data_IF_564071052536
#
_entry.id   IF_564071052536
#
_cell.length_a   1.000
_cell.length_b   1.000
_cell.length_c   1.000
_cell.angle_alpha   90.00
_cell.angle_beta   90.00
_cell.angle_gamma   90.00
#
_symmetry.space_group_name_H-M   'P 1'
#
loop_
_entity.id
_entity.type
_entity.pdbx_description
1 polymer ?
#
# COMPACT_ATOMS: atom_id res chain seq x y z
N UNK A 1 -10.62 -8.54 14.34
CA UNK A 1 -11.02 -7.99 12.87
C UNK A 1 -11.16 -6.80 13.29
N UNK A 2 -10.80 -6.13 12.25
CA UNK A 2 -10.62 -4.38 12.33
C UNK A 2 -12.18 -4.01 12.19
N UNK A 3 -12.93 -2.83 12.40
CA UNK A 3 -13.65 -2.06 12.03
C UNK A 3 -13.96 -1.09 11.35
N UNK A 4 -12.72 -0.74 10.82
CA UNK A 4 -12.54 0.62 9.92
C UNK A 4 -12.31 0.39 8.63
N UNK A 5 -12.12 1.06 7.22
CA UNK A 5 -11.96 0.95 6.26
C UNK A 5 -10.54 0.00 5.31
N UNK A 6 -9.50 0.12 6.46
CA UNK A 6 -8.46 0.07 6.06
C UNK A 6 -8.07 -1.44 6.44
N UNK A 7 -8.51 -2.70 5.97
CA UNK A 7 -8.60 -4.17 6.16
C UNK A 7 -7.11 -4.58 5.68
N UNK A 8 -6.47 -4.35 4.94
CA UNK A 8 -5.11 -4.89 4.46
C UNK A 8 -4.03 -4.77 5.64
N UNK A 9 -4.19 -5.81 6.37
CA UNK A 9 -2.71 -6.26 7.52
C UNK A 9 -1.28 -6.00 7.46
N UNK A 10 -0.55 -6.16 6.24
CA UNK A 10 0.32 -5.19 6.51
C UNK A 10 0.07 -3.38 5.88
N UNK A 11 -0.62 -3.21 5.20
CA UNK A 11 -0.66 -2.03 5.26
C UNK A 11 -0.65 -1.22 6.80
N UNK A 12 -2.13 -1.89 7.42
CA UNK A 12 -2.44 -1.31 8.92
C UNK A 12 -1.62 -1.53 9.73
N UNK A 13 0.41 -1.69 9.77
CA UNK A 13 1.34 -2.38 10.08
C UNK A 13 2.10 -1.31 9.90
N UNK A 14 2.24 -0.98 8.86
CA UNK A 14 3.19 -0.08 7.77
C UNK A 14 2.87 1.32 8.54
N UNK A 15 1.78 1.46 8.21
CA UNK A 15 1.13 3.08 8.67
C UNK A 15 0.72 3.73 9.95
N UNK A 16 0.63 2.65 10.99
CA UNK A 16 0.89 2.32 12.79
C UNK A 16 2.31 2.78 13.25
N UNK A 17 3.42 2.46 11.97
CA UNK A 17 4.68 2.29 12.45
C UNK A 17 5.49 3.84 11.75
N UNK A 18 4.69 4.63 11.07
CA UNK A 18 5.55 5.65 9.99
C UNK A 18 5.11 6.78 11.41
N UNK A 19 6.77 7.22 11.37
CA UNK A 19 7.21 8.51 12.46
C UNK A 19 7.49 9.41 11.65
N UNK A 20 7.69 10.42 12.25
CA UNK A 20 7.59 11.92 11.36
C UNK A 20 8.87 11.73 10.19
N UNK A 21 8.50 12.21 9.01
CA UNK A 21 9.25 12.45 7.95
C UNK A 21 8.99 11.34 7.28
N UNK A 22 8.64 9.38 8.13
CA UNK A 22 8.42 8.25 7.09
C UNK A 22 7.54 8.87 5.93
N UNK A 23 8.24 8.29 4.77
CA UNK A 23 7.43 8.24 3.65
C UNK A 23 6.78 6.47 3.06
N UNK A 24 5.57 6.57 2.58
CA UNK A 24 5.09 5.26 1.94
C UNK A 24 4.40 6.26 0.68
N UNK A 25 4.99 4.99 -0.72
CA UNK A 25 4.69 5.32 -1.70
C UNK A 25 3.59 4.28 -2.48
N UNK A 26 2.46 4.93 -2.97
CA UNK A 26 1.51 4.43 -3.27
C UNK A 26 2.00 4.33 -5.52
N UNK A 27 2.34 3.06 -6.01
CA UNK A 27 2.67 3.16 -7.14
C UNK A 27 1.57 2.28 -8.21
N UNK A 28 1.55 2.41 -9.63
CA UNK A 28 1.17 1.92 -10.73
C UNK A 28 1.95 0.40 -10.49
N UNK A 29 1.53 -0.53 -11.47
CA UNK A 29 2.03 -2.07 -12.15
C UNK A 29 3.55 -1.98 -12.31
N UNK A 30 3.54 -0.33 -13.24
CA UNK A 30 5.38 -0.21 -13.62
C UNK A 30 6.45 0.00 -12.97
N UNK A 31 6.07 0.88 -11.79
CA UNK A 31 7.48 0.95 -10.93
C UNK A 31 8.24 0.25 -10.66
N UNK A 32 9.26 0.20 -10.97
CA UNK A 32 10.54 -0.40 -10.34
C UNK A 32 10.93 -0.31 -8.67
N UNK A 33 10.86 -0.85 -8.03
CA UNK A 33 11.40 -0.66 -6.39
C UNK A 33 12.38 -1.02 -6.24
N UNK A 34 13.18 -0.17 -5.75
CA UNK A 34 14.73 -0.13 -5.04
C UNK A 34 14.76 -1.57 -4.11
N UNK A 35 16.22 -2.10 -3.95
CA UNK A 35 16.21 -2.66 -2.74
C UNK A 35 16.31 -2.28 -1.36
N UNK A 36 15.36 -2.61 0.05
CA UNK A 36 15.23 -2.20 0.94
C UNK A 36 14.12 -1.77 1.46
N UNK A 37 12.89 -1.18 0.55
CA UNK A 37 12.00 -0.87 1.22
C UNK A 37 10.96 -2.31 1.29
N UNK A 38 9.92 -1.77 2.14
CA UNK A 38 8.54 -3.14 2.03
C UNK A 38 7.72 -2.87 0.73
N UNK A 39 7.97 -3.98 -0.29
CA UNK A 39 6.81 -3.93 -1.31
C UNK A 39 5.48 -4.85 -0.70
N UNK A 40 4.30 -4.03 -0.79
CA UNK A 40 3.24 -4.76 -0.38
C UNK A 40 2.19 -4.59 -1.86
N UNK A 41 2.52 -5.86 -2.19
CA UNK A 41 1.60 -5.86 -3.23
C UNK A 41 0.29 -6.03 -3.69
N UNK A 42 -0.75 -5.22 -4.13
CA UNK A 42 -2.17 -5.62 -4.25
C UNK A 42 -2.57 -5.49 -5.63
N UNK A 43 -1.59 -5.60 -6.40
CA UNK A 43 -2.13 -6.13 -8.20
C UNK A 43 -2.72 -7.19 -8.06
N UNK A 44 -4.07 -7.38 -8.40
CA UNK A 44 -4.67 -8.51 -8.56
C UNK A 44 -4.71 -8.60 -10.32
N UNK A 45 -4.93 -8.06 -10.99
CA UNK A 45 -5.32 -7.34 -12.72
C UNK A 45 -4.95 -6.68 -12.71
N UNK A 46 -4.93 -6.05 -14.07
CA UNK A 46 -4.63 -5.19 -14.94
C UNK A 46 -5.68 -4.16 -14.16
N UNK A 47 -5.45 -3.09 -13.34
CA UNK A 47 -6.36 -2.14 -13.08
C UNK A 47 -7.47 -2.60 -12.34
N UNK A 48 -6.64 -3.76 -11.35
CA UNK A 48 -7.75 -3.81 -9.86
C UNK A 48 -6.62 -4.51 -9.36
N UNK A 49 -6.53 -3.67 -7.59
CA UNK A 49 -7.33 -2.21 -7.67
C UNK A 49 -6.75 -1.29 -8.21
N UNK A 50 -7.67 -0.17 -8.98
CA UNK A 50 -7.11 1.24 -9.51
C UNK A 50 -6.60 1.82 -8.62
N UNK A 51 -5.68 2.90 -9.43
CA UNK A 51 -4.63 3.61 -8.53
C UNK A 51 -5.35 4.55 -7.54
N UNK A 52 -6.60 5.33 -7.78
CA UNK A 52 -7.31 6.12 -6.68
C UNK A 52 -8.55 5.24 -5.87
N UNK A 53 -8.77 4.02 -6.08
CA UNK A 53 -9.99 3.11 -5.81
C UNK A 53 -10.81 3.96 -5.19
N UNK A 54 -11.66 4.52 -5.98
CA UNK A 54 -13.01 5.36 -5.84
C UNK A 54 -13.78 4.84 -5.21
N UNK A 55 -13.94 5.07 -4.47
CA UNK A 55 -15.42 5.21 -3.71
C UNK A 55 -16.83 5.45 -4.51
#
# INVERSE_FOLDING_TARGET
>A
MKKGRLLNAELSHVIARLGHTDTLTIADAGLPIPAGPQRIDLALTPGTPDFMAGG
#
